data_IF_714333163663
#
_entry.id   IF_714333163663
#
_cell.length_a   1.000
_cell.length_b   1.000
_cell.length_c   1.000
_cell.angle_alpha   90.00
_cell.angle_beta   90.00
_cell.angle_gamma   90.00
#
_symmetry.space_group_name_H-M   'P 1'
#
loop_
_entity.id
_entity.type
_entity.pdbx_description
1 polymer ?
#
# COMPACT_ATOMS: atom_id res chain seq x y z
N UNK A 1 2.08 7.79 -11.27
CA UNK A 1 2.09 9.57 -10.70
C UNK A 1 0.87 9.68 -10.41
N UNK A 2 -0.10 9.32 -11.02
CA UNK A 2 -1.59 9.58 -10.97
C UNK A 2 -2.09 9.55 -9.65
N UNK A 3 -1.60 8.06 -8.52
CA UNK A 3 -1.86 7.78 -6.85
C UNK A 3 -1.16 7.98 -6.07
N UNK A 4 0.09 9.21 -6.14
CA UNK A 4 0.39 9.84 -5.57
C UNK A 4 -0.20 11.04 -5.51
N UNK A 5 -0.29 11.50 -6.52
CA UNK A 5 -1.01 13.27 -6.73
C UNK A 5 -2.41 12.81 -5.90
N UNK A 6 -3.53 11.77 -5.95
CA UNK A 6 -4.60 11.64 -5.63
C UNK A 6 -5.05 11.40 -4.04
N UNK A 7 -3.72 10.97 -3.76
CA UNK A 7 -3.87 10.81 -2.50
C UNK A 7 -3.36 12.02 -1.32
N UNK A 8 -2.42 12.87 -2.10
CA UNK A 8 -1.96 14.63 -1.53
C UNK A 8 -3.18 15.10 -1.72
N UNK A 9 -3.62 15.10 -3.05
CA UNK A 9 -5.34 15.97 -3.14
C UNK A 9 -6.18 15.30 -1.72
N UNK A 10 -6.50 14.43 -1.86
CA UNK A 10 -7.84 13.93 -0.65
C UNK A 10 -7.25 14.32 0.44
N UNK A 11 -5.77 14.27 0.51
CA UNK A 11 -5.31 14.63 2.27
C UNK A 11 -5.60 16.12 2.19
N UNK A 12 -5.38 17.23 1.02
CA UNK A 12 -5.48 18.52 1.64
C UNK A 12 -7.29 19.00 1.57
N UNK A 13 -7.99 17.95 1.19
CA UNK A 13 -9.80 18.44 1.01
C UNK A 13 -10.12 17.62 2.48
N UNK A 14 -9.09 16.84 2.92
CA UNK A 14 -9.37 15.97 4.54
C UNK A 14 -8.92 17.39 5.37
N UNK A 15 -7.71 17.70 4.90
CA UNK A 15 -7.19 18.80 6.53
C UNK A 15 -7.77 19.71 6.10
N UNK A 16 -8.40 20.30 5.19
CA UNK A 16 -8.75 21.82 4.72
C UNK A 16 -9.11 22.83 5.77
N UNK A 17 -9.46 22.51 6.88
CA UNK A 17 -9.30 23.45 8.29
C UNK A 17 -8.63 23.38 8.95
N UNK A 18 -7.52 22.83 8.67
CA UNK A 18 -6.16 22.83 9.16
C UNK A 18 -4.97 23.73 8.58
N UNK A 19 -5.42 23.38 7.45
CA UNK A 19 -4.39 24.12 6.09
C UNK A 19 -5.33 25.13 6.59
N UNK A 20 -6.05 25.73 6.22
CA UNK A 20 -6.50 27.22 6.66
C UNK A 20 -6.44 28.14 8.00
N UNK A 21 -5.34 27.12 8.98
CA UNK A 21 -5.23 27.16 10.25
C UNK A 21 -3.34 27.83 9.98
N UNK A 22 -2.92 26.80 9.19
CA UNK A 22 -1.38 26.83 9.23
C UNK A 22 -1.39 26.36 7.57
N UNK A 23 -1.16 27.45 6.80
CA UNK A 23 -0.72 27.10 5.39
C UNK A 23 0.56 26.66 5.33
N UNK A 24 1.51 26.41 5.99
CA UNK A 24 2.99 25.96 5.94
C UNK A 24 2.70 24.25 5.64
N UNK A 25 1.60 23.79 5.81
CA UNK A 25 1.32 21.90 5.67
C UNK A 25 1.20 21.88 3.79
N UNK A 26 0.77 23.25 3.17
CA UNK A 26 0.67 23.14 1.69
C UNK A 26 2.60 22.56 1.04
N UNK A 27 3.37 23.29 1.45
CA UNK A 27 4.53 23.40 1.37
C UNK A 27 5.64 21.82 1.94
N UNK A 28 4.78 20.81 2.82
CA UNK A 28 5.33 19.59 3.57
C UNK A 28 4.74 18.48 2.65
N UNK A 29 5.83 18.26 1.33
CA UNK A 29 5.86 17.38 0.36
C UNK A 29 6.09 15.91 1.05
N UNK A 30 6.58 15.78 1.98
CA UNK A 30 7.25 14.48 2.48
C UNK A 30 6.14 13.74 3.33
N UNK A 31 5.27 14.16 3.93
CA UNK A 31 4.31 13.89 4.86
C UNK A 31 2.30 14.20 4.66
N UNK A 32 1.45 13.76 5.21
CA UNK A 32 0.16 14.00 4.98
C UNK A 32 -0.29 12.77 3.24
N UNK A 33 -0.17 12.27 3.60
CA UNK A 33 -0.79 11.30 1.90
C UNK A 33 -1.96 10.31 2.63
N UNK A 34 -3.73 10.63 2.32
CA UNK A 34 -4.78 9.77 1.97
C UNK A 34 -4.43 8.61 1.34
N UNK A 35 -4.34 7.30 1.75
CA UNK A 35 -3.71 6.26 1.03
C UNK A 35 -5.29 5.77 0.33
N UNK A 36 -6.46 6.17 0.82
CA UNK A 36 -7.87 6.32 0.02
C UNK A 36 -8.05 7.46 -1.49
N UNK A 37 -7.41 8.12 -1.30
CA UNK A 37 -6.65 8.93 -2.35
C UNK A 37 -6.13 8.25 -3.49
N UNK A 38 -5.14 7.79 -3.21
CA UNK A 38 -4.02 7.21 -3.48
C UNK A 38 -4.89 5.67 -4.79
N UNK A 39 -5.62 5.11 -4.01
CA UNK A 39 -6.20 4.07 -4.36
C UNK A 39 -7.58 4.09 -5.31
N UNK A 40 -7.60 5.40 -5.09
CA UNK A 40 -8.70 5.72 -6.25
C UNK A 40 -8.38 6.50 -7.54
N UNK A 41 -7.45 7.15 -7.31
CA UNK A 41 -6.93 7.79 -8.27
C UNK A 41 -5.91 7.16 -9.48
N UNK A 42 -5.35 6.15 -8.32
CA UNK A 42 -4.53 5.01 -9.05
C UNK A 42 -5.00 3.79 -9.92
N UNK A 43 -6.43 3.68 -9.67
CA UNK A 43 -7.49 2.74 -10.34
C UNK A 43 -8.02 3.52 -11.31
N UNK A 44 -8.27 5.15 -11.70
CA UNK A 44 -9.04 5.99 -12.24
C UNK A 44 -7.97 6.47 -13.10
N UNK A 45 -6.39 7.05 -13.03
CA UNK A 45 -5.61 7.29 -14.34
C UNK A 45 -5.77 6.04 -15.46
N UNK A 46 -5.08 5.16 -15.02
CA UNK A 46 -5.19 3.57 -16.49
C UNK A 46 -6.60 3.98 -16.64
N UNK A 47 -7.81 3.81 -16.40
CA UNK A 47 -9.00 3.72 -16.49
C UNK A 47 -9.27 5.10 -17.65
N UNK A 48 -8.54 6.06 -17.02
CA UNK A 48 -9.20 6.96 -18.45
C UNK A 48 -8.43 6.98 -19.03
N UNK A 49 -7.11 7.08 -19.08
CA UNK A 49 -6.36 6.50 -20.30
C UNK A 49 -6.54 6.06 -21.73
N UNK A 50 -6.63 4.51 -20.50
CA UNK A 50 -6.82 3.49 -21.52
C UNK A 50 -8.84 4.04 -22.80
N UNK A 51 -9.14 4.66 -21.72
CA UNK A 51 -10.77 5.24 -22.50
C UNK A 51 -10.09 6.20 -23.96
N UNK A 52 -9.66 7.00 -23.34
CA UNK A 52 -9.12 8.02 -23.74
C UNK A 52 -7.94 7.77 -25.38
N UNK A 53 -7.16 6.44 -25.26
CA UNK A 53 -6.32 5.56 -26.23
C UNK A 53 -7.21 4.54 -26.60
N UNK A 54 -8.15 4.16 -26.87
CA UNK A 54 -9.36 3.26 -27.07
C UNK A 54 -8.81 1.85 -27.16
N UNK A 55 -7.50 2.04 -25.59
CA UNK A 55 -7.27 0.42 -25.05
C UNK A 55 -7.93 -0.31 -24.83
N UNK A 56 -8.01 -1.21 -24.95
CA UNK A 56 -8.34 -2.59 -23.49
C UNK A 56 -7.82 -2.13 -22.50
N UNK A 57 -8.93 -2.20 -20.96
CA UNK A 57 -8.16 -1.57 -19.70
C UNK A 57 -7.94 -3.00 -18.63
N UNK A 58 -8.63 -4.39 -18.78
CA UNK A 58 -8.56 -5.28 -18.87
C UNK A 58 -6.83 -6.21 -18.41
N UNK A 59 -6.10 -6.17 -19.90
CA UNK A 59 -4.68 -6.71 -19.76
C UNK A 59 -3.66 -5.33 -19.09
N UNK A 60 -4.15 -4.50 -18.44
CA UNK A 60 -3.39 -3.55 -18.29
C UNK A 60 -3.55 -4.32 -16.19
N UNK A 61 -4.77 -4.16 -16.16
CA UNK A 61 -5.07 -4.04 -14.68
C UNK A 61 -4.02 -5.81 -14.31
N UNK A 62 -3.99 -6.91 -15.05
CA UNK A 62 -3.73 -7.64 -14.83
C UNK A 62 -2.48 -7.95 -14.91
N UNK A 63 -1.95 -6.91 -15.62
CA UNK A 63 -0.43 -6.72 -15.49
C UNK A 63 0.18 -5.96 -14.23
N UNK A 64 -0.86 -5.25 -14.06
CA UNK A 64 -0.60 -4.39 -12.58
C UNK A 64 -0.48 -5.33 -11.10
N UNK A 65 -1.71 -6.39 -11.28
CA UNK A 65 -1.82 -7.00 -10.17
C UNK A 65 -0.63 -7.70 -9.58
N UNK A 66 0.17 -8.44 -9.82
CA UNK A 66 0.84 -9.05 -9.21
C UNK A 66 1.82 -7.36 -8.46
N UNK A 67 2.11 -6.75 -9.38
CA UNK A 67 2.80 -5.67 -8.32
C UNK A 67 2.30 -4.83 -7.41
N UNK A 68 0.55 -4.29 -7.58
CA UNK A 68 0.18 -4.40 -6.32
C UNK A 68 0.15 -5.19 -5.29
N UNK A 69 0.53 -6.19 -5.40
CA UNK A 69 0.46 -7.08 -4.28
C UNK A 69 1.67 -7.59 -3.40
N UNK A 70 2.86 -7.47 -4.16
CA UNK A 70 3.99 -7.30 -4.30
C UNK A 70 4.14 -5.82 -3.12
N UNK A 71 3.90 -4.80 -3.73
CA UNK A 71 3.88 -2.95 -2.95
C UNK A 71 3.22 -3.40 -1.54
N UNK A 72 2.11 -4.06 -1.54
CA UNK A 72 1.16 -4.26 -0.35
C UNK A 72 2.39 -5.10 0.91
N UNK A 73 2.53 -6.15 0.35
CA UNK A 73 4.20 -6.73 0.94
C UNK A 73 4.94 -5.81 1.53
N UNK A 74 6.13 -4.88 0.75
CA UNK A 74 6.71 -3.98 1.30
C UNK A 74 5.99 -2.91 2.16
N UNK A 75 5.05 -2.45 1.92
CA UNK A 75 4.47 -1.68 2.70
C UNK A 75 4.34 -2.22 4.13
N UNK A 76 3.84 -3.43 4.55
CA UNK A 76 3.87 -4.29 5.98
C UNK A 76 5.41 -4.37 6.44
N UNK A 77 6.37 -4.34 5.57
CA UNK A 77 7.38 -4.54 5.82
C UNK A 77 7.97 -2.68 6.99
N UNK A 78 6.96 -2.15 5.72
CA UNK A 78 7.17 -0.42 6.73
C UNK A 78 6.52 -0.69 8.08
N UNK A 79 5.34 -1.02 8.28
CA UNK A 79 3.90 -1.19 8.84
C UNK A 79 5.60 -1.47 10.34
N UNK A 80 5.88 -2.68 10.14
CA UNK A 80 6.75 -3.30 11.07
C UNK A 80 8.04 -2.44 11.64
N UNK A 81 8.70 -1.73 10.81
CA UNK A 81 9.58 -0.96 11.46
C UNK A 81 9.17 0.28 12.09
N UNK A 82 7.98 0.79 11.66
CA UNK A 82 7.33 1.46 12.39
C UNK A 82 7.01 1.32 13.27
N UNK A 83 6.96 0.43 13.72
CA UNK A 83 5.99 -0.31 15.17
C UNK A 83 4.40 -0.25 14.80
N UNK A 84 4.08 -0.08 14.17
CA UNK A 84 2.58 0.07 13.81
C UNK A 84 1.47 -1.40 13.41
N UNK A 85 0.26 -1.49 13.56
CA UNK A 85 -0.53 -2.49 13.05
C UNK A 85 0.20 -3.44 13.71
N UNK A 86 0.57 -3.68 14.93
CA UNK A 86 0.78 -4.92 15.37
C UNK A 86 -0.60 -5.81 16.07
N UNK A 87 -0.13 -7.07 16.49
CA UNK A 87 -1.30 -8.31 16.95
C UNK A 87 -1.51 -7.85 18.15
N UNK A 88 -2.43 -8.83 19.01
CA UNK A 88 -2.21 -8.91 20.50
C UNK A 88 -0.88 -9.14 21.40
N UNK A 89 -0.70 -8.81 22.28
CA UNK A 89 0.09 -9.39 23.18
C UNK A 89 -0.24 -11.42 23.34
N UNK A 90 1.04 -11.46 23.37
CA UNK A 90 1.72 -12.93 23.08
C UNK A 90 3.03 -13.51 24.10
N UNK A 91 2.96 -14.36 25.10
CA UNK A 91 3.95 -15.39 25.73
C UNK A 91 4.62 -16.11 24.36
N UNK A 92 3.94 -16.16 23.12
CA UNK A 92 4.28 -16.96 22.28
C UNK A 92 6.05 -16.95 21.69
N UNK A 93 6.77 -17.85 21.56
CA UNK A 93 8.11 -17.78 21.10
C UNK A 93 8.89 -16.77 19.81
N UNK A 94 7.63 -16.82 18.71
CA UNK A 94 7.64 -15.84 18.01
C UNK A 94 7.08 -14.26 17.99
N UNK A 95 6.74 -13.67 19.60
CA UNK A 95 6.74 -12.45 19.93
C UNK A 95 7.75 -11.68 19.85
N UNK A 96 7.36 -10.52 19.06
CA UNK A 96 8.50 -9.05 18.85
C UNK A 96 8.06 -7.97 20.17
N UNK A 97 9.11 -7.88 20.86
CA UNK A 97 8.77 -6.38 21.97
C UNK A 97 9.45 -5.49 20.65
N UNK A 98 8.62 -4.16 20.60
CA UNK A 98 9.14 -3.28 20.30
C UNK A 98 10.07 -1.73 20.52
N UNK A 99 11.00 -1.35 19.93
CA UNK A 99 11.33 -0.62 20.94
C UNK A 99 10.63 0.94 21.62
N UNK A 100 11.40 1.59 22.58
CA UNK A 100 10.37 2.74 22.97
C UNK A 100 9.92 3.84 21.91
N UNK A 101 11.02 3.97 21.26
CA UNK A 101 11.26 5.39 19.97
C UNK A 101 9.54 4.74 19.18
N UNK A 102 8.77 3.69 18.74
CA UNK A 102 8.29 2.82 17.97
C UNK A 102 6.98 3.68 18.47
N UNK A 103 5.61 2.88 17.55
CA UNK A 103 4.06 3.08 17.87
C UNK A 103 3.75 2.69 19.08
N UNK A 104 4.24 1.12 18.62
CA UNK A 104 3.91 -0.09 19.63
C UNK A 104 4.03 0.01 21.25
N UNK A 105 3.63 -0.52 22.02
CA UNK A 105 4.06 -0.19 23.67
C UNK A 105 4.96 -1.06 23.57
N UNK A 106 5.99 -0.24 24.44
CA UNK A 106 7.21 -0.95 24.88
C UNK A 106 7.11 -1.81 25.95
N UNK A 107 7.90 -2.54 25.89
CA UNK A 107 8.35 -3.53 27.08
C UNK A 107 7.19 -4.62 26.70
N UNK A 108 6.55 -5.00 25.59
CA UNK A 108 5.25 -6.02 25.87
C UNK A 108 5.57 -6.27 24.28
N UNK A 109 5.59 -8.07 24.68
CA UNK A 109 5.67 -9.17 23.71
C UNK A 109 4.17 -9.04 22.40
N UNK A 110 4.53 -8.57 21.36
CA UNK A 110 3.47 -8.66 20.55
C UNK A 110 3.60 -9.34 19.31
N UNK A 111 2.56 -10.07 18.47
CA UNK A 111 2.26 -10.69 17.30
C UNK A 111 2.61 -10.02 16.30
N UNK A 112 3.86 -10.25 15.53
CA UNK A 112 4.05 -9.34 14.43
C UNK A 112 3.09 -10.02 13.13
N UNK A 113 2.32 -9.29 13.02
CA UNK A 113 1.22 -9.53 12.25
C UNK A 113 1.53 -8.52 10.73
N UNK A 114 2.45 -7.68 11.08
CA UNK A 114 2.58 -7.15 9.76
C UNK A 114 3.79 -7.99 9.09
N UNK A 115 4.26 -9.19 9.73
CA UNK A 115 5.42 -9.64 8.51
C UNK A 115 4.61 -10.98 8.67
N UNK A 116 3.41 -11.79 9.17
CA UNK A 116 2.77 -12.70 8.52
C UNK A 116 2.00 -12.39 7.11
N UNK A 117 1.68 -11.03 7.88
CA UNK A 117 0.78 -9.96 5.88
C UNK A 117 1.89 -9.82 4.99
N UNK A 118 2.97 -9.14 5.15
CA UNK A 118 3.46 -9.08 4.36
C UNK A 118 4.16 -10.60 3.69
N UNK A 119 4.90 -11.58 4.12
CA UNK A 119 4.82 -12.99 3.67
C UNK A 119 3.43 -13.52 2.80
N UNK A 120 2.47 -13.25 3.36
CA UNK A 120 1.19 -13.78 2.60
C UNK A 120 0.87 -12.86 1.12
N UNK A 121 1.63 -12.21 1.72
CA UNK A 121 1.29 -10.63 0.32
C UNK A 121 2.34 -11.37 -1.12
N UNK A 122 3.81 -11.13 -0.42
CA UNK A 122 4.46 -11.87 -1.15
C UNK A 122 4.44 -13.33 -2.26
N UNK A 123 3.80 -14.30 -1.30
CA UNK A 123 3.53 -15.44 -2.18
C UNK A 123 2.35 -15.27 -2.46
N UNK A 124 1.32 -14.49 -2.20
CA UNK A 124 0.59 -14.17 -3.35
C UNK A 124 0.75 -13.51 -4.97
N UNK A 125 1.77 -12.35 -4.50
CA UNK A 125 2.49 -11.50 -5.61
C UNK A 125 2.94 -13.04 -7.09
N UNK A 126 4.11 -13.88 -6.19
CA UNK A 126 4.35 -15.00 -7.07
C UNK A 126 3.34 -15.65 -7.55
N UNK A 127 2.69 -16.33 -6.77
CA UNK A 127 1.40 -16.88 -7.36
C UNK A 127 0.80 -16.38 -8.43
N UNK A 128 0.58 -14.92 -8.46
CA UNK A 128 -0.68 -13.91 -9.08
C UNK A 128 0.59 -13.92 -10.87
N UNK A 129 2.03 -13.45 -10.53
CA UNK A 129 3.28 -13.75 -11.21
C UNK A 129 2.91 -14.83 -12.56
N UNK A 130 2.95 -16.42 -11.75
CA UNK A 130 3.13 -17.24 -12.57
C UNK A 130 2.06 -17.48 -13.25
N UNK A 131 1.00 -17.67 -12.17
CA UNK A 131 -0.70 -17.52 -13.50
C UNK A 131 -0.55 -16.72 -14.68
N UNK A 132 -0.11 -15.63 -14.14
CA UNK A 132 -0.09 -14.55 -15.58
C UNK A 132 0.60 -14.70 -16.83
N UNK A 133 1.66 -15.32 -16.31
CA UNK A 133 2.53 -15.82 -17.70
C UNK A 133 2.21 -17.34 -17.96
N UNK A 134 1.92 -17.88 -17.26
CA UNK A 134 0.98 -18.91 -17.93
C UNK A 134 0.00 -18.78 -18.88
N UNK A 135 -0.57 -18.02 -18.64
CA UNK A 135 -2.20 -17.60 -19.22
C UNK A 135 -1.34 -16.89 -20.37
N UNK A 136 -0.65 -16.06 -20.52
CA UNK A 136 -0.19 -15.55 -21.65
C UNK A 136 0.30 -16.18 -22.73
N UNK A 137 1.55 -17.24 -22.34
CA UNK A 137 1.93 -18.48 -22.96
C UNK A 137 0.94 -19.33 -23.34
N UNK A 138 -0.44 -19.21 -22.78
CA UNK A 138 -1.19 -20.09 -23.65
C UNK A 138 -2.23 -19.40 -24.32
N UNK A 139 -2.19 -18.05 -24.57
CA UNK A 139 -2.74 -17.01 -25.47
C UNK A 139 -1.89 -16.92 -26.93
N UNK A 140 -0.59 -17.27 -26.74
CA UNK A 140 0.32 -17.05 -27.75
C UNK A 140 0.44 -17.99 -29.09
N UNK A 141 -0.31 -19.42 -28.23
CA UNK A 141 -0.37 -20.85 -29.15
C UNK A 141 -1.60 -20.78 -29.73
#
# INVERSE_FOLDING_TARGET
MGGIIGAKLLYYIVEFPSILADPSILLNFGEGFVVYGGLIAGFLSPLIYTRIKKLSFLPYIDCAVPGVAFAQGCGRIGCFLAGCCYGKETSAWYGVTFPEDCLAPAGVSLIPTQLFSAAGDFIFAIILFILQRTLYKKKKK
#
